data_IF_999914323841
#
_entry.id   IF_999914323841
#
_cell.length_a   1.000
_cell.length_b   1.000
_cell.length_c   1.000
_cell.angle_alpha   90.00
_cell.angle_beta   90.00
_cell.angle_gamma   90.00
#
_symmetry.space_group_name_H-M   'P 1'
#
loop_
_entity.id
_entity.type
_entity.pdbx_description
1 polymer ?
#
# COMPACT_ATOMS: atom_id res chain seq x y z
N UNK A 1 10.31 -4.85 22.45
CA UNK A 1 8.51 -4.66 23.20
C UNK A 1 8.27 -5.24 24.43
N UNK A 2 9.39 -6.42 24.84
CA UNK A 2 8.99 -6.73 26.50
C UNK A 2 10.30 -5.61 27.05
N UNK A 3 10.42 -4.84 26.82
CA UNK A 3 12.00 -3.96 27.52
C UNK A 3 13.16 -4.49 28.08
N UNK A 4 13.13 -6.05 27.22
CA UNK A 4 14.54 -6.86 27.50
C UNK A 4 15.64 -7.05 26.67
N UNK A 5 16.53 -7.35 26.63
CA UNK A 5 17.51 -8.04 25.89
C UNK A 5 16.74 -8.31 24.57
N UNK A 6 17.50 -7.82 22.97
CA UNK A 6 16.72 -8.58 21.87
C UNK A 6 17.25 -10.08 21.88
N UNK A 7 17.08 -10.78 22.19
CA UNK A 7 17.18 -12.30 22.59
C UNK A 7 16.10 -13.54 22.72
N UNK A 8 15.33 -14.31 22.27
CA UNK A 8 14.55 -15.20 22.50
C UNK A 8 15.42 -16.78 21.99
N UNK A 9 14.57 -17.49 22.46
CA UNK A 9 14.82 -18.70 22.37
C UNK A 9 13.20 -19.59 21.71
N UNK A 10 13.58 -20.65 20.89
CA UNK A 10 12.08 -20.68 20.15
C UNK A 10 12.25 -22.16 20.07
N UNK A 11 11.47 -23.07 20.48
CA UNK A 11 11.25 -24.79 20.00
C UNK A 11 10.05 -24.80 19.05
N UNK A 12 10.62 -25.32 18.06
CA UNK A 12 8.63 -26.19 17.34
C UNK A 12 8.06 -27.45 18.18
N UNK A 13 6.26 -27.09 18.06
CA UNK A 13 6.10 -27.96 18.81
C UNK A 13 5.44 -28.75 18.32
N UNK A 14 5.93 -30.15 18.26
CA UNK A 14 5.12 -31.59 17.87
C UNK A 14 4.17 -32.81 18.80
N UNK A 15 3.17 -32.95 18.00
CA UNK A 15 2.16 -33.99 17.86
C UNK A 15 2.62 -35.22 19.05
N UNK A 16 2.39 -35.91 19.88
CA UNK A 16 2.67 -37.21 20.48
C UNK A 16 3.22 -38.24 19.75
N UNK A 17 2.66 -38.02 18.18
CA UNK A 17 2.86 -39.02 17.39
C UNK A 17 3.95 -38.81 16.43
N UNK A 18 4.70 -37.61 16.61
CA UNK A 18 5.89 -36.90 15.82
C UNK A 18 5.32 -36.30 14.53
N UNK A 19 3.93 -36.10 14.17
CA UNK A 19 3.93 -34.88 13.41
C UNK A 19 3.80 -33.70 14.11
N UNK A 20 3.93 -32.50 13.05
CA UNK A 20 3.93 -30.91 13.34
C UNK A 20 2.44 -30.75 13.56
N UNK A 21 2.46 -29.93 15.33
CA UNK A 21 1.15 -29.06 14.97
C UNK A 21 0.71 -28.50 14.24
N UNK A 22 -0.72 -28.20 14.00
CA UNK A 22 -0.98 -27.36 13.06
C UNK A 22 -1.97 -26.55 14.21
N UNK A 23 -2.69 -24.96 13.63
CA UNK A 23 -3.19 -24.29 14.59
C UNK A 23 -4.41 -24.72 15.43
N UNK A 24 -5.25 -25.73 14.88
CA UNK A 24 -6.11 -26.52 15.93
C UNK A 24 -5.68 -26.77 17.22
N UNK A 25 -4.60 -27.97 17.04
CA UNK A 25 -3.30 -28.66 17.68
C UNK A 25 -2.70 -27.41 18.91
N UNK A 26 -2.42 -26.39 18.38
CA UNK A 26 -1.79 -25.11 19.16
C UNK A 26 -2.74 -24.20 20.39
N UNK A 27 -3.85 -24.17 19.61
CA UNK A 27 -4.86 -23.50 20.27
C UNK A 27 -5.51 -24.48 21.80
N UNK A 28 -5.40 -25.95 20.98
CA UNK A 28 -5.59 -26.92 22.89
C UNK A 28 -4.14 -26.73 23.72
N UNK A 29 -2.91 -26.85 22.96
CA UNK A 29 -1.94 -27.24 23.56
C UNK A 29 -1.67 -25.71 24.89
N UNK A 30 -2.18 -24.47 23.81
CA UNK A 30 -2.21 -23.15 24.69
C UNK A 30 -2.82 -23.20 25.99
N UNK A 31 -4.12 -23.86 25.57
CA UNK A 31 -5.35 -23.34 26.78
C UNK A 31 -4.49 -24.49 27.80
N UNK A 32 -4.41 -25.59 27.15
CA UNK A 32 -3.58 -26.86 28.71
C UNK A 32 -2.81 -25.98 29.62
N UNK A 33 -1.72 -25.48 28.71
CA UNK A 33 -0.35 -25.01 29.24
C UNK A 33 -0.76 -23.60 30.03
N UNK A 34 -1.33 -22.78 30.13
CA UNK A 34 -1.62 -20.95 29.97
C UNK A 34 -0.79 -20.51 29.54
N UNK A 35 -0.58 -20.72 28.29
CA UNK A 35 -0.36 -20.30 27.20
C UNK A 35 -0.72 -19.12 26.40
N UNK A 36 0.15 -17.72 25.94
CA UNK A 36 -0.71 -17.12 24.74
C UNK A 36 -0.62 -17.41 23.41
N UNK A 37 -1.20 -17.46 22.28
CA UNK A 37 -1.49 -17.77 20.97
C UNK A 37 -1.20 -16.40 19.94
N UNK A 38 -0.33 -16.37 19.37
CA UNK A 38 -0.66 -15.26 18.50
C UNK A 38 0.19 -15.55 17.27
N UNK A 39 -0.08 -14.52 15.97
CA UNK A 39 0.46 -14.71 14.85
C UNK A 39 1.29 -13.74 14.38
N UNK A 40 2.68 -14.19 13.57
CA UNK A 40 3.28 -13.96 13.72
C UNK A 40 2.72 -12.26 12.42
N UNK A 41 1.59 -12.09 11.80
CA UNK A 41 0.77 -11.19 11.03
C UNK A 41 0.43 -10.20 12.19
N UNK A 42 -0.61 -10.86 12.81
CA UNK A 42 -0.55 -9.88 13.98
C UNK A 42 0.57 -8.88 15.02
N UNK A 43 1.03 -9.29 15.39
CA UNK A 43 2.69 -8.96 15.59
C UNK A 43 3.28 -8.20 14.87
N UNK A 44 3.20 -7.91 13.44
CA UNK A 44 3.35 -7.06 12.05
C UNK A 44 2.78 -5.96 12.40
N UNK A 45 1.38 -6.01 12.77
CA UNK A 45 -0.02 -5.59 12.80
C UNK A 45 0.60 -4.95 13.70
N UNK A 46 0.79 -4.74 15.10
CA UNK A 46 0.88 -4.34 16.23
C UNK A 46 2.11 -3.43 16.31
N UNK A 47 2.89 -3.75 16.22
CA UNK A 47 3.85 -3.29 15.89
C UNK A 47 4.11 -1.83 15.16
N UNK A 48 3.59 -2.39 13.38
CA UNK A 48 3.30 -0.84 13.02
C UNK A 48 2.48 0.07 13.73
N UNK A 49 1.27 -0.24 14.21
CA UNK A 49 0.21 0.84 15.01
C UNK A 49 0.70 1.32 16.26
N UNK A 50 2.29 0.88 16.95
CA UNK A 50 2.59 1.19 18.18
C UNK A 50 3.82 1.83 18.09
N UNK A 51 4.52 1.30 17.02
CA UNK A 51 5.85 2.07 16.93
C UNK A 51 5.79 2.90 15.45
N UNK A 52 6.70 4.24 15.96
CA UNK A 52 6.87 5.09 14.58
C UNK A 52 8.08 4.76 13.52
N UNK A 53 7.77 3.93 12.71
CA UNK A 53 8.65 3.89 11.80
C UNK A 53 8.99 4.79 10.33
N UNK A 54 8.21 6.44 10.51
CA UNK A 54 8.93 7.15 9.65
C UNK A 54 9.61 8.23 10.78
N UNK A 55 10.12 8.70 9.16
CA UNK A 55 10.73 9.70 10.01
C UNK A 55 10.62 11.08 8.95
N UNK A 56 10.12 11.87 8.77
CA UNK A 56 10.27 13.74 8.05
C UNK A 56 11.66 14.01 8.12
N UNK A 57 12.46 13.90 7.19
CA UNK A 57 13.70 14.36 6.93
C UNK A 57 13.47 15.65 6.13
N UNK A 58 13.14 16.26 5.37
CA UNK A 58 12.77 17.29 4.95
C UNK A 58 11.90 17.75 4.23
N UNK A 59 11.60 18.85 3.99
CA UNK A 59 10.64 19.59 3.30
C UNK A 59 10.64 20.59 2.27
N UNK A 60 10.49 20.99 1.00
CA UNK A 60 10.45 21.59 0.31
C UNK A 60 8.84 22.47 -0.78
N UNK A 61 8.95 23.83 -1.28
CA UNK A 61 7.61 23.91 -2.02
C UNK A 61 7.94 23.51 -3.47
N UNK A 62 7.31 22.53 -3.87
CA UNK A 62 7.35 21.82 -5.21
C UNK A 62 5.92 22.50 -5.94
N UNK A 63 6.30 23.61 -7.05
CA UNK A 63 5.63 24.29 -8.48
C UNK A 63 5.62 22.70 -9.42
N UNK A 64 4.10 22.80 -9.32
CA UNK A 64 3.99 21.66 -10.69
C UNK A 64 2.97 22.21 -11.83
N UNK A 65 2.81 21.52 -12.75
CA UNK A 65 1.23 21.52 -13.69
C UNK A 65 -0.22 22.09 -13.21
N UNK A 66 0.16 20.69 -11.99
CA UNK A 66 -1.66 20.95 -11.50
C UNK A 66 -1.56 22.09 -10.44
N UNK A 67 -0.26 22.55 -9.82
CA UNK A 67 -0.19 23.77 -9.09
C UNK A 67 0.73 23.61 -7.70
N UNK A 68 0.63 24.31 -7.00
CA UNK A 68 1.93 24.48 -5.60
C UNK A 68 1.52 23.11 -4.49
N UNK A 69 2.09 22.99 -4.50
CA UNK A 69 2.13 22.01 -3.42
C UNK A 69 3.89 21.81 -2.42
N UNK A 70 3.52 21.57 -1.46
CA UNK A 70 4.29 21.67 0.14
C UNK A 70 4.83 20.10 -0.03
N UNK A 71 6.16 19.56 -0.90
CA UNK A 71 6.41 17.99 -0.68
C UNK A 71 7.50 17.69 0.60
N UNK A 72 7.15 17.10 1.72
CA UNK A 72 7.93 16.54 2.50
C UNK A 72 8.12 15.08 2.24
N UNK A 73 9.47 14.85 2.73
CA UNK A 73 10.06 13.26 2.36
C UNK A 73 10.09 12.87 3.45
N UNK A 74 9.60 11.55 3.65
CA UNK A 74 9.88 10.53 4.66
C UNK A 74 10.52 9.58 4.67
N UNK A 75 11.49 9.20 5.37
CA UNK A 75 12.44 7.82 5.48
C UNK A 75 11.82 6.52 6.38
N UNK A 76 11.19 5.86 5.93
CA UNK A 76 11.44 4.37 6.88
C UNK A 76 12.35 4.27 7.38
N UNK A 77 12.35 3.76 8.66
CA UNK A 77 13.36 3.63 9.83
C UNK A 77 13.91 2.08 9.30
N UNK A 78 13.13 0.92 9.22
CA UNK A 78 13.31 -0.39 8.97
C UNK A 78 14.35 -0.34 7.75
N UNK A 79 14.38 0.09 6.58
CA UNK A 79 15.37 0.28 5.46
C UNK A 79 16.25 1.06 4.58
N UNK A 80 15.60 2.43 5.12
CA UNK A 80 16.11 3.77 4.68
C UNK A 80 15.79 4.08 3.31
N UNK A 81 14.01 3.62 3.24
CA UNK A 81 13.22 3.59 2.32
C UNK A 81 12.70 5.35 2.20
N UNK A 82 12.64 5.66 1.14
CA UNK A 82 12.40 6.98 1.22
C UNK A 82 11.11 7.52 0.10
N UNK A 83 10.42 8.19 0.84
CA UNK A 83 8.98 8.24 0.52
C UNK A 83 8.17 9.88 0.07
N UNK A 84 7.40 9.89 -0.24
CA UNK A 84 7.10 11.74 -0.32
C UNK A 84 5.47 11.77 -0.13
N UNK A 85 5.09 12.76 0.53
CA UNK A 85 3.80 13.98 0.56
C UNK A 85 3.91 14.98 -0.09
N UNK A 86 3.19 15.13 -1.03
CA UNK A 86 2.67 15.70 -1.69
C UNK A 86 1.32 16.30 -0.90
N UNK A 87 1.68 18.05 -0.31
CA UNK A 87 0.74 18.49 0.54
C UNK A 87 -0.31 19.77 -0.15
N UNK A 88 -1.19 19.90 -0.43
CA UNK A 88 -1.69 21.19 -0.62
C UNK A 88 -2.76 21.44 0.57
N UNK A 89 -2.27 22.96 1.07
CA UNK A 89 -3.25 23.32 2.23
C UNK A 89 -2.75 23.28 3.55
N UNK A 90 -3.10 23.54 4.52
CA UNK A 90 -3.13 23.64 5.71
C UNK A 90 -3.81 22.32 6.74
N UNK A 91 -3.10 21.22 5.86
CA UNK A 91 -3.91 19.81 6.31
C UNK A 91 -4.84 19.56 7.93
N UNK A 92 -3.60 20.09 8.34
CA UNK A 92 -3.43 19.92 10.19
C UNK A 92 -4.34 20.10 10.86
N UNK A 93 -5.36 18.71 11.58
CA UNK A 93 -6.76 18.78 12.10
C UNK A 93 -7.57 19.33 11.80
N UNK A 94 -8.09 19.99 10.35
CA UNK A 94 -8.70 19.42 9.54
C UNK A 94 -9.57 18.25 8.86
N UNK A 95 -10.80 18.40 8.85
CA UNK A 95 -11.80 17.59 8.47
C UNK A 95 -12.07 17.20 7.17
N UNK A 96 -12.04 15.79 7.00
CA UNK A 96 -12.11 15.50 5.24
C UNK A 96 -11.62 15.42 4.21
N UNK A 97 -10.19 15.77 4.62
CA UNK A 97 -9.02 15.94 4.03
C UNK A 97 -9.30 15.25 2.26
N UNK A 98 -8.95 15.40 1.82
CA UNK A 98 -8.77 14.56 0.34
C UNK A 98 -7.52 13.60 0.15
N UNK A 99 -7.44 12.59 0.49
CA UNK A 99 -6.30 12.07 0.22
C UNK A 99 -5.73 11.01 -0.86
N UNK A 100 -4.45 10.95 -1.58
CA UNK A 100 -4.39 9.65 -2.30
C UNK A 100 -3.00 8.85 -1.98
N UNK A 101 -3.19 7.74 -1.30
CA UNK A 101 -1.88 6.97 -1.31
C UNK A 101 -2.30 5.97 -2.79
N UNK A 102 -0.20 6.26 -3.23
CA UNK A 102 -0.09 6.17 -4.89
C UNK A 102 1.07 5.50 -4.27
N UNK A 103 0.79 3.93 -5.03
CA UNK A 103 1.93 3.31 -5.27
C UNK A 103 2.79 3.38 -6.51
N UNK A 104 4.19 3.69 -6.32
CA UNK A 104 5.15 3.82 -7.50
C UNK A 104 5.27 2.86 -8.71
N UNK A 105 4.56 3.75 -9.89
CA UNK A 105 4.72 2.82 -10.95
C UNK A 105 5.76 3.58 -11.92
N UNK A 106 7.02 3.64 -12.31
CA UNK A 106 7.69 4.32 -12.50
C UNK A 106 7.61 3.88 -14.45
N UNK A 107 6.99 3.20 -14.95
CA UNK A 107 6.01 3.02 -16.07
C UNK A 107 5.00 3.86 -16.70
N UNK A 108 4.55 3.70 -15.65
CA UNK A 108 3.11 5.03 -15.70
C UNK A 108 3.16 5.96 -15.47
N UNK A 109 3.82 6.52 -14.32
CA UNK A 109 3.97 7.76 -13.38
C UNK A 109 5.12 8.24 -14.34
N UNK A 110 6.47 7.77 -15.02
CA UNK A 110 7.61 8.65 -15.42
C UNK A 110 7.67 8.38 -17.03
N UNK A 111 7.33 7.29 -17.49
CA UNK A 111 7.17 6.94 -19.18
C UNK A 111 6.09 7.23 -19.92
N UNK A 112 4.99 6.92 -19.30
CA UNK A 112 3.42 7.59 -19.57
C UNK A 112 3.21 6.31 -20.63
N UNK A 113 3.39 5.21 -19.71
CA UNK A 113 3.01 4.22 -19.90
C UNK A 113 1.43 3.44 -20.31
N UNK A 114 1.05 3.37 -21.76
CA UNK A 114 -0.11 2.94 -21.91
C UNK A 114 -0.88 1.70 -21.23
N UNK A 115 0.20 1.02 -21.04
CA UNK A 115 -0.28 -0.40 -20.01
C UNK A 115 -0.53 -0.77 -18.95
N UNK A 116 -0.84 0.81 -17.93
CA UNK A 116 -1.29 0.65 -17.06
C UNK A 116 -2.33 2.17 -17.08
N UNK A 117 -2.96 2.28 -15.97
CA UNK A 117 -3.93 3.05 -15.84
C UNK A 117 -2.80 4.56 -14.84
N UNK A 118 -1.41 3.98 -14.13
CA UNK A 118 -1.16 4.79 -12.86
C UNK A 118 -0.70 6.25 -13.10
N UNK A 119 -0.26 6.40 -13.94
CA UNK A 119 0.12 7.90 -14.41
C UNK A 119 -1.10 8.97 -14.31
N UNK A 120 -2.08 8.20 -15.04
CA UNK A 120 -3.13 9.08 -15.30
C UNK A 120 -4.00 9.23 -13.76
N UNK A 121 -4.01 7.87 -13.33
CA UNK A 121 -4.54 8.29 -11.80
C UNK A 121 -4.05 9.36 -11.22
N UNK A 122 -2.55 9.28 -11.45
CA UNK A 122 -1.54 10.43 -10.32
C UNK A 122 -1.95 11.98 -10.66
N UNK A 123 -1.88 11.76 -12.16
CA UNK A 123 -1.70 13.19 -12.87
C UNK A 123 -3.60 13.70 -11.92
N UNK A 124 -4.53 12.92 -12.08
CA UNK A 124 -6.06 13.33 -11.66
C UNK A 124 -6.34 13.45 -10.07
N UNK A 125 -5.52 12.47 -9.40
CA UNK A 125 -5.21 13.11 -8.08
C UNK A 125 -4.84 14.01 -7.83
N UNK A 126 -3.75 14.68 -8.48
CA UNK A 126 -2.90 15.83 -8.40
C UNK A 126 -3.84 17.12 -8.36
N UNK A 127 -4.52 16.87 -9.96
CA UNK A 127 -5.73 18.31 -10.32
C UNK A 127 -6.85 18.09 -9.52
N UNK A 128 -7.07 16.92 -8.92
CA UNK A 128 -8.31 17.30 -7.67
C UNK A 128 -8.12 17.97 -6.42
N UNK A 129 -6.87 17.12 -6.29
CA UNK A 129 -6.44 17.77 -4.45
C UNK A 129 -5.92 19.16 -4.59
N UNK A 130 -5.28 19.89 -5.89
CA UNK A 130 -4.89 21.19 -6.49
C UNK A 130 -6.50 22.25 -6.54
N UNK A 131 -7.23 21.90 -6.96
CA UNK A 131 -9.12 21.66 -7.16
C UNK A 131 -9.61 22.55 -5.33
N UNK A 132 -9.24 21.28 -4.99
CA UNK A 132 -9.94 21.15 -3.63
C UNK A 132 -8.99 22.34 -2.74
N UNK A 133 -8.06 22.74 -2.90
CA UNK A 133 -6.64 23.56 -2.45
C UNK A 133 -6.59 22.87 -1.03
N UNK A 134 -7.10 21.45 -0.74
CA UNK A 134 -7.04 20.78 0.66
C UNK A 134 -6.49 19.71 0.34
N UNK A 135 -5.25 18.59 0.66
CA UNK A 135 -5.12 17.71 0.53
C UNK A 135 -4.05 17.10 0.43
N UNK A 136 -3.52 15.63 0.02
CA UNK A 136 -2.78 14.95 0.28
C UNK A 136 -2.39 14.07 -0.37
N UNK A 137 -1.21 13.87 -1.69
CA UNK A 137 -0.87 12.62 -2.14
C UNK A 137 0.55 12.26 -1.52
N UNK A 138 0.29 10.55 -1.08
CA UNK A 138 1.57 10.00 -0.53
C UNK A 138 1.51 8.96 -1.66
N UNK A 139 3.04 9.35 -2.34
CA UNK A 139 3.97 8.63 -2.93
C UNK A 139 4.93 6.99 -2.31
N UNK A 140 4.26 6.14 -2.27
CA UNK A 140 5.24 4.97 -1.65
C UNK A 140 6.01 4.76 -2.79
N UNK A 141 7.05 5.19 -2.81
CA UNK A 141 8.10 3.96 -3.10
C UNK A 141 8.61 3.04 -2.84
N UNK A 142 8.99 2.29 -3.76
CA UNK A 142 9.20 0.92 -3.28
C UNK A 142 8.22 -0.27 -3.50
N UNK A 143 6.90 0.10 -4.14
CA UNK A 143 5.99 -0.63 -4.51
C UNK A 143 5.77 -1.03 -5.81
N UNK A 144 7.05 -0.46 -6.84
CA UNK A 144 7.04 -1.22 -8.12
C UNK A 144 6.55 -2.40 -8.05
N UNK A 145 5.92 -2.92 -9.08
CA UNK A 145 5.38 -4.17 -9.63
C UNK A 145 5.06 -4.76 -8.67
N UNK A 146 4.30 -4.19 -7.60
CA UNK A 146 3.50 -4.70 -6.27
C UNK A 146 4.50 -4.99 -5.24
N UNK A 147 5.54 -4.36 -5.35
CA UNK A 147 6.80 -4.75 -4.25
C UNK A 147 8.21 -5.29 -4.93
N UNK A 148 7.59 -6.35 -6.20
CA UNK A 148 8.86 -6.87 -6.41
C UNK A 148 9.38 -6.30 -7.42
N UNK A 149 9.66 -5.29 -7.33
CA UNK A 149 10.59 -4.46 -8.10
C UNK A 149 10.69 -3.77 -9.99
N UNK A 150 10.87 -2.83 -10.25
CA UNK A 150 10.98 -3.20 -11.72
C UNK A 150 11.40 -4.29 -12.83
N UNK A 151 12.44 -4.65 -12.22
CA UNK A 151 13.09 -5.39 -13.21
C UNK A 151 12.16 -6.93 -13.05
N UNK A 152 11.73 -7.39 -11.86
CA UNK A 152 10.57 -8.40 -12.59
C UNK A 152 9.36 -8.15 -13.19
N UNK A 153 8.49 -6.68 -12.70
CA UNK A 153 7.57 -6.30 -13.79
C UNK A 153 7.64 -6.52 -14.99
N UNK A 154 8.89 -6.09 -15.46
CA UNK A 154 9.43 -5.78 -16.89
C UNK A 154 9.22 -7.27 -17.84
N UNK A 155 9.94 -8.57 -16.79
CA UNK A 155 9.95 -9.94 -16.77
C UNK A 155 8.34 -10.34 -16.89
N UNK A 156 7.52 -9.81 -15.74
CA UNK A 156 5.94 -10.20 -16.25
C UNK A 156 5.36 -10.00 -17.67
N UNK A 157 5.76 -8.74 -17.60
CA UNK A 157 5.83 -7.67 -19.52
C UNK A 157 5.77 -8.90 -20.13
N UNK A 158 7.22 -9.20 -20.62
CA UNK A 158 7.67 -10.12 -21.52
C UNK A 158 6.77 -11.49 -21.56
N UNK A 159 6.19 -12.14 -20.44
CA UNK A 159 5.84 -13.23 -20.50
C UNK A 159 4.11 -13.38 -20.75
N UNK A 160 3.67 -11.89 -20.69
CA UNK A 160 2.12 -11.57 -20.97
C UNK A 160 1.95 -11.42 -22.44
N UNK A 161 3.30 -10.42 -23.07
CA UNK A 161 2.71 -10.59 -24.27
C UNK A 161 3.43 -11.94 -25.24
N UNK A 162 3.92 -12.90 -24.32
CA UNK A 162 4.32 -14.50 -24.87
C UNK A 162 2.94 -15.20 -24.49
N UNK A 163 1.66 -14.61 -23.94
CA UNK A 163 0.33 -15.20 -24.17
C UNK A 163 0.09 -15.67 -22.54
N UNK A 164 0.58 -15.53 -22.09
CA UNK A 164 0.17 -15.83 -20.06
C UNK A 164 -0.76 -14.83 -19.48
N UNK A 165 -1.35 -15.47 -18.60
CA UNK A 165 -1.91 -14.21 -18.04
C UNK A 165 -1.48 -13.62 -16.52
N UNK A 166 -1.75 -12.09 -16.50
CA UNK A 166 -0.97 -11.32 -15.52
C UNK A 166 -0.57 -12.55 -13.96
N UNK A 167 -1.55 -13.46 -13.62
CA UNK A 167 -1.66 -14.06 -12.33
C UNK A 167 -0.58 -15.08 -13.03
N UNK A 168 -0.54 -16.12 -14.17
CA UNK A 168 0.14 -17.38 -14.55
C UNK A 168 1.59 -16.76 -14.74
N UNK A 169 1.78 -15.12 -14.78
CA UNK A 169 3.29 -14.79 -14.88
C UNK A 169 3.73 -14.93 -13.89
N UNK A 170 3.04 -13.96 -12.95
CA UNK A 170 3.58 -14.45 -11.10
C UNK A 170 4.17 -15.22 -10.83
N UNK A 171 2.99 -16.23 -10.87
CA UNK A 171 3.08 -17.54 -10.58
C UNK A 171 4.38 -18.11 -10.91
N UNK A 172 4.43 -17.89 -12.04
CA UNK A 172 6.03 -18.69 -13.22
C UNK A 172 7.42 -18.66 -12.51
N UNK A 173 7.21 -16.96 -12.06
CA UNK A 173 8.21 -16.48 -11.57
C UNK A 173 8.38 -16.60 -9.49
N UNK A 174 7.65 -17.40 -9.00
CA UNK A 174 7.56 -17.44 -8.23
C UNK A 174 7.30 -16.41 -7.03
N UNK A 175 7.06 -15.30 -7.86
CA UNK A 175 6.89 -14.07 -7.14
C UNK A 175 5.52 -14.11 -6.07
N UNK A 176 4.97 -12.87 -5.20
CA UNK A 176 3.82 -13.34 -4.58
C UNK A 176 3.25 -12.21 -5.10
N UNK A 177 1.97 -12.62 -4.93
CA UNK A 177 0.79 -11.65 -5.91
C UNK A 177 0.38 -10.39 -5.39
N UNK A 178 1.12 -10.05 -4.20
CA UNK A 178 1.20 -8.61 -3.41
C UNK A 178 1.88 -8.88 -2.45
N UNK A 179 2.77 -7.94 -2.45
CA UNK A 179 3.86 -7.21 -1.15
C UNK A 179 4.23 -6.26 -0.73
N UNK A 180 2.64 -4.99 -1.13
CA UNK A 180 2.79 -3.76 -1.03
C UNK A 180 2.75 -3.82 0.86
N UNK A 181 3.23 -2.53 1.44
CA UNK A 181 2.45 -2.26 2.42
C UNK A 181 2.17 -1.03 2.72
N UNK A 182 1.19 -0.91 3.34
CA UNK A 182 0.33 0.57 3.47
C UNK A 182 0.41 1.56 4.76
N UNK A 183 1.03 0.73 5.95
CA UNK A 183 1.23 1.00 7.01
C UNK A 183 2.11 2.37 7.23
N UNK A 184 3.28 2.29 6.49
CA UNK A 184 3.88 3.46 5.91
C UNK A 184 3.14 4.57 5.28
N UNK A 185 2.27 4.08 4.92
CA UNK A 185 1.66 5.34 4.24
C UNK A 185 0.51 6.08 4.87
N UNK A 186 0.10 5.26 5.92
CA UNK A 186 -0.91 5.55 7.42
C UNK A 186 -0.19 6.74 8.35
N UNK A 187 1.08 6.16 8.54
CA UNK A 187 1.90 7.06 9.84
C UNK A 187 2.41 8.37 9.44
N UNK A 188 2.52 8.23 7.71
CA UNK A 188 3.04 9.55 7.15
C UNK A 188 1.38 10.46 7.04
N UNK A 189 0.17 9.80 6.89
CA UNK A 189 -1.25 10.51 7.09
C UNK A 189 -1.35 11.16 8.59
N UNK A 190 -1.13 10.41 9.41
CA UNK A 190 -0.92 10.47 10.54
C UNK A 190 0.03 11.35 11.49
N UNK A 191 1.23 11.25 10.98
CA UNK A 191 2.44 12.67 10.75
C UNK A 191 1.84 13.66 10.45
N UNK A 192 1.20 13.84 9.72
CA UNK A 192 0.64 15.10 8.88
C UNK A 192 -0.52 15.53 9.51
N UNK A 193 -1.09 14.98 10.58
CA UNK A 193 -2.36 15.42 11.28
C UNK A 193 -3.22 15.22 10.80
N UNK A 194 -3.49 14.62 9.71
CA UNK A 194 -5.08 13.37 9.35
C UNK A 194 -5.25 12.85 10.24
N UNK A 195 -6.85 12.91 10.42
CA UNK A 195 -7.70 11.85 11.28
C UNK A 195 -8.82 11.60 10.54
N UNK A 196 -9.43 11.88 9.61
CA UNK A 196 -10.61 11.48 8.46
C UNK A 196 -10.28 11.75 7.20
N UNK A 197 -10.73 11.10 6.94
CA UNK A 197 -10.07 11.51 4.94
C UNK A 197 -11.16 10.68 4.12
N UNK A 198 -11.22 11.61 2.97
CA UNK A 198 -12.12 11.36 1.62
C UNK A 198 -10.76 10.31 0.61
N UNK A 199 -11.02 9.56 0.70
CA UNK A 199 -10.04 8.54 -0.09
C UNK A 199 -10.07 8.40 -1.56
N UNK A 200 -9.07 9.01 -2.44
CA UNK A 200 -9.02 8.99 -3.79
C UNK A 200 -8.90 7.42 -4.14
N UNK A 201 -9.58 6.07 -4.46
CA UNK A 201 -8.90 5.06 -5.08
C UNK A 201 -10.33 3.90 -5.23
N UNK A 202 -9.74 3.52 -6.31
CA UNK A 202 -10.96 2.15 -6.78
C UNK A 202 -11.09 1.06 -6.24
N UNK A 203 -10.05 0.43 -5.13
CA UNK A 203 -8.96 -0.33 -4.51
C UNK A 203 -9.52 -0.36 -3.30
N UNK A 204 -10.96 -1.16 -2.83
CA UNK A 204 -11.80 -0.97 -1.33
C UNK A 204 -10.34 -1.92 -0.24
N UNK A 205 -9.65 -3.00 -1.29
CA UNK A 205 -8.61 -3.73 -0.53
C UNK A 205 -7.14 -2.82 0.40
N UNK A 206 -7.23 -1.42 -0.45
CA UNK A 206 -5.57 -0.77 -0.38
C UNK A 206 -5.74 -0.30 1.22
N UNK A 207 -7.11 -0.30 1.57
CA UNK A 207 -7.13 0.44 3.22
C UNK A 207 -7.78 -0.41 4.11
N UNK A 208 -7.64 -1.69 4.02
CA UNK A 208 -7.51 -2.68 4.67
C UNK A 208 -6.51 -2.89 5.80
N UNK A 209 -5.54 -2.22 6.48
CA UNK A 209 -4.61 -2.14 6.93
C UNK A 209 -4.68 -0.86 7.98
N UNK A 210 -5.89 0.31 7.83
CA UNK A 210 -5.41 1.41 8.65
C UNK A 210 -6.32 1.43 9.57
N UNK A 211 -6.80 0.69 10.21
CA UNK A 211 -7.67 0.07 11.26
C UNK A 211 -6.80 0.34 12.70
N UNK A 212 -6.65 0.95 13.46
CA UNK A 212 -5.47 1.24 14.62
C UNK A 212 -4.43 2.77 14.87
N UNK A 213 -4.64 3.07 13.34
CA UNK A 213 -3.84 4.19 13.04
C UNK A 213 -4.77 5.39 13.10
N UNK A 214 -5.97 5.32 13.91
CA UNK A 214 -6.57 6.67 13.69
C UNK A 214 -7.20 7.50 12.84
N UNK A 215 -7.17 6.72 11.99
CA UNK A 215 -7.38 7.37 10.29
C UNK A 215 -8.86 6.61 10.04
N UNK A 216 -10.04 7.46 9.93
CA UNK A 216 -11.10 7.49 9.65
C UNK A 216 -11.63 8.15 8.01
N UNK A 217 -11.94 6.69 6.94
CA UNK A 217 -12.18 6.97 5.53
C UNK A 217 -13.53 7.28 6.00
N UNK A 218 -14.56 8.29 5.65
CA UNK A 218 -15.99 8.89 5.37
C UNK A 218 -15.92 8.90 4.31
N UNK A 219 -15.08 8.62 3.24
CA UNK A 219 -15.69 8.76 2.18
C UNK A 219 -14.46 7.86 0.76
N UNK A 220 -15.29 7.25 -0.07
CA UNK A 220 -14.37 7.27 -0.74
C UNK A 220 -14.70 7.82 -2.35
N UNK A 221 -13.78 8.15 -2.85
CA UNK A 221 -13.76 9.12 -4.02
C UNK A 221 -12.84 8.32 -5.50
N UNK A 222 -13.83 7.73 -6.06
CA UNK A 222 -13.53 7.08 -7.39
C UNK A 222 -12.45 7.88 -8.09
N UNK A 223 -11.32 7.01 -8.79
CA UNK A 223 -10.38 7.99 -9.98
C UNK A 223 -10.75 7.05 -10.92
N UNK A 224 -11.85 7.70 -12.06
CA UNK A 224 -11.98 7.22 -13.66
C UNK A 224 -11.27 7.49 -14.41
N UNK A 225 -10.31 6.64 -15.19
CA UNK A 225 -9.82 6.83 -15.99
C UNK A 225 -9.99 5.66 -17.56
N UNK A 226 -10.10 6.72 -18.54
CA UNK A 226 -10.69 5.85 -19.80
C UNK A 226 -9.69 4.57 -20.32
N UNK A 227 -10.24 3.81 -20.36
CA UNK A 227 -9.79 2.57 -20.65
C UNK A 227 -9.10 2.65 -22.41
N UNK A 228 -7.99 2.18 -23.03
CA UNK A 228 -7.30 2.06 -24.10
C UNK A 228 -7.24 0.95 -24.53
N UNK A 229 -6.60 0.13 -25.57
CA UNK A 229 -6.59 -0.81 -26.11
C UNK A 229 -5.53 -1.67 -25.50
N UNK A 230 -4.67 -1.13 -25.13
CA UNK A 230 -3.42 -1.29 -24.57
C UNK A 230 -3.46 -1.75 -22.78
N UNK A 231 -4.50 -1.46 -22.23
CA UNK A 231 -4.66 -1.51 -20.88
C UNK A 231 -5.70 -2.04 -20.74
N UNK A 232 -7.22 -2.36 -21.57
CA UNK A 232 -8.21 -3.06 -21.32
C UNK A 232 -8.44 -4.35 -20.92
N UNK A 233 -7.38 -5.03 -21.07
CA UNK A 233 -7.27 -6.69 -20.63
C UNK A 233 -6.93 -6.25 -19.36
N UNK A 234 -6.05 -5.57 -18.56
CA UNK A 234 -5.41 -5.31 -17.31
C UNK A 234 -6.60 -5.11 -16.46
N UNK A 235 -7.57 -4.23 -16.97
CA UNK A 235 -8.34 -3.01 -16.22
C UNK A 235 -9.40 -3.95 -15.94
N UNK A 236 -9.84 -5.23 -16.78
CA UNK A 236 -10.74 -6.10 -16.47
C UNK A 236 -9.99 -7.25 -15.57
N UNK A 237 -8.95 -7.55 -15.71
CA UNK A 237 -8.38 -8.29 -14.96
C UNK A 237 -8.17 -7.78 -13.20
N UNK A 238 -8.03 -6.95 -12.72
CA UNK A 238 -8.28 -5.90 -11.87
C UNK A 238 -9.46 -5.78 -11.06
N UNK A 239 -10.99 -5.37 -12.04
CA UNK A 239 -11.88 -6.07 -11.32
C UNK A 239 -12.61 -7.02 -11.04
N UNK A 240 -12.43 -8.24 -11.78
CA UNK A 240 -12.65 -9.28 -11.67
C UNK A 240 -11.76 -10.55 -10.65
N UNK A 241 -10.46 -10.07 -10.93
CA UNK A 241 -9.20 -10.81 -9.72
C UNK A 241 -8.85 -10.41 -9.03
N UNK A 242 -8.99 -9.01 -8.66
CA UNK A 242 -8.22 -8.31 -7.74
C UNK A 242 -9.48 -7.59 -7.21
N UNK A 243 -10.81 -7.21 -7.06
CA UNK A 243 -12.14 -6.48 -7.05
C UNK A 243 -11.82 -5.32 -6.31
N UNK A 244 -11.06 -4.34 -7.41
CA UNK A 244 -11.00 -3.24 -7.95
C UNK A 244 -12.69 -2.53 -8.32
N UNK A 245 -12.94 -1.69 -7.86
CA UNK A 245 -14.71 -0.85 -8.45
C UNK A 245 -13.80 -0.49 -9.77
N UNK A 246 -13.87 -0.76 -10.92
CA UNK A 246 -14.06 0.08 -11.89
C UNK A 246 -15.34 -0.20 -12.88
N UNK A 247 -16.05 1.02 -13.34
CA UNK A 247 -16.96 0.61 -14.50
C UNK A 247 -16.69 1.37 -16.00
N UNK A 248 -17.36 1.06 -16.89
CA UNK A 248 -17.26 1.37 -18.44
C UNK A 248 -16.00 0.68 -18.80
N UNK A 249 -15.96 -0.74 -18.50
CA UNK A 249 -14.83 -1.81 -19.08
C UNK A 249 -15.39 -2.90 -20.09
N UNK A 250 -16.79 -2.59 -20.22
CA UNK A 250 -17.43 -3.65 -21.09
C UNK A 250 -17.55 -3.14 -22.99
#
# INVERSE_FOLDING_TARGET
MAGMFPSGVLCEIVNDDGTMARVPDLVEFCKEHDLLLISIAELIRYRRQTEKLVKRISEARIPTQWGDFTCYVYENVLDGQQHIALVKGAVQGEDNVLVRVHSECLTGDVFGSLRCDCGIQLDKAMELIDNEGLGVVVYLRGHEGRGVGIGHKIRAYSLQDAGQDTVEANVSLGLPIDSREYGIGAQILVDLGITTMRALTNNPSKYGGLDGFGLDIVERVPLETIPNPENIAYLRTKREKMGHMLEGLD
#
